data_IF_195372069469
#
_entry.id   IF_195372069469
#
_cell.length_a   1.000
_cell.length_b   1.000
_cell.length_c   1.000
_cell.angle_alpha   90.00
_cell.angle_beta   90.00
_cell.angle_gamma   90.00
#
_symmetry.space_group_name_H-M   'P 1'
#
loop_
_entity.id
_entity.type
_entity.pdbx_description
1 polymer ?
#
# COMPACT_ATOMS: atom_id res chain seq x y z
N UNK A 1 -2.70 31.00 26.59
CA UNK A 1 -2.93 30.06 25.64
C UNK A 1 -2.19 28.94 25.82
N UNK A 2 -2.71 27.34 25.69
CA UNK A 2 -1.64 26.15 25.91
C UNK A 2 -1.22 25.70 24.85
N UNK A 3 0.00 25.66 24.53
CA UNK A 3 0.98 25.22 23.55
C UNK A 3 0.04 24.17 22.61
N UNK A 4 0.34 23.88 21.56
CA UNK A 4 0.17 23.43 20.49
C UNK A 4 0.38 21.71 20.84
N UNK A 5 1.33 21.17 21.58
CA UNK A 5 1.40 20.56 21.72
C UNK A 5 0.27 20.11 23.20
N UNK A 6 0.49 20.44 24.10
CA UNK A 6 -0.82 20.50 24.97
C UNK A 6 -2.61 20.18 23.84
N UNK A 7 -2.71 20.77 23.17
CA UNK A 7 -3.71 20.33 22.71
C UNK A 7 -3.75 19.02 21.83
N UNK A 8 -2.60 18.74 21.20
CA UNK A 8 -2.91 17.41 20.04
C UNK A 8 -2.88 16.33 21.51
N UNK A 9 -2.02 16.51 23.09
CA UNK A 9 -2.49 15.14 23.87
C UNK A 9 -3.50 15.06 24.49
N UNK A 10 -4.70 16.51 24.57
CA UNK A 10 -5.54 16.20 24.39
C UNK A 10 -6.50 15.15 23.88
N UNK A 11 -6.61 15.64 22.33
CA UNK A 11 -7.32 15.00 21.53
C UNK A 11 -6.97 13.57 21.06
N UNK A 12 -5.77 13.00 20.76
CA UNK A 12 -5.50 12.28 20.88
C UNK A 12 -5.13 10.76 21.58
N UNK A 13 -4.92 10.81 23.00
CA UNK A 13 -4.52 9.89 24.26
C UNK A 13 -2.91 9.22 24.06
N UNK A 14 -2.19 9.85 22.69
CA UNK A 14 -1.33 9.21 22.49
C UNK A 14 -0.12 9.97 23.35
N UNK A 15 1.01 8.91 23.51
CA UNK A 15 2.51 9.52 24.50
C UNK A 15 2.99 10.17 23.26
N UNK A 16 4.03 10.96 24.20
CA UNK A 16 5.15 11.56 23.51
C UNK A 16 5.62 11.63 22.69
N UNK A 17 6.33 10.05 22.63
CA UNK A 17 6.55 9.56 21.51
C UNK A 17 6.41 9.47 20.24
N UNK A 18 5.25 9.07 20.60
CA UNK A 18 4.60 9.11 18.96
C UNK A 18 3.89 10.39 18.26
N UNK A 19 3.87 11.50 19.55
CA UNK A 19 4.02 13.22 18.67
C UNK A 19 5.20 12.79 18.26
N UNK A 20 6.69 12.85 18.85
CA UNK A 20 7.85 13.25 18.23
C UNK A 20 7.94 12.09 16.94
N UNK A 21 7.57 11.09 17.20
CA UNK A 21 7.62 10.31 15.81
C UNK A 21 6.76 11.22 14.49
N UNK A 22 5.50 11.64 14.94
CA UNK A 22 5.09 11.98 13.66
C UNK A 22 5.54 13.38 13.63
N UNK A 23 5.96 14.50 14.17
CA UNK A 23 6.93 15.15 14.13
C UNK A 23 8.11 15.26 12.72
N UNK A 24 8.87 13.97 13.36
CA UNK A 24 9.86 13.89 12.43
C UNK A 24 9.72 12.96 10.83
N UNK A 25 8.23 12.50 10.84
CA UNK A 25 8.13 12.63 9.98
C UNK A 25 7.34 13.67 8.87
N UNK A 26 6.80 14.69 9.34
CA UNK A 26 6.66 16.25 9.08
C UNK A 26 8.04 17.03 8.10
N UNK A 27 9.22 16.38 9.48
CA UNK A 27 10.35 16.97 8.71
C UNK A 27 11.05 16.57 7.34
N UNK A 28 10.88 15.40 7.74
CA UNK A 28 11.12 13.92 6.70
C UNK A 28 10.29 14.57 5.63
N UNK A 29 9.27 14.59 5.58
CA UNK A 29 8.27 15.21 4.03
C UNK A 29 8.82 16.44 3.53
N UNK A 30 9.03 17.69 4.74
CA UNK A 30 9.59 18.78 4.33
C UNK A 30 10.93 18.64 3.32
N UNK A 31 11.57 17.55 4.05
CA UNK A 31 13.09 17.29 3.21
C UNK A 31 12.91 16.93 1.82
N UNK A 32 12.20 15.94 1.18
CA UNK A 32 11.64 14.82 0.48
C UNK A 32 11.20 15.88 -0.73
N UNK A 33 10.29 16.83 -0.15
CA UNK A 33 9.58 18.29 -1.01
C UNK A 33 10.91 18.99 -1.74
N UNK A 34 11.76 19.68 -0.28
CA UNK A 34 12.77 20.25 -0.56
C UNK A 34 13.49 19.70 -2.07
N UNK A 35 14.24 17.94 -1.84
CA UNK A 35 15.05 17.40 -2.97
C UNK A 35 14.13 17.30 -4.00
N UNK A 36 13.05 17.09 -4.39
CA UNK A 36 11.69 16.94 -5.36
C UNK A 36 12.00 18.94 -6.25
N UNK A 37 11.93 19.33 -5.52
CA UNK A 37 12.05 20.88 -5.63
C UNK A 37 13.41 21.84 -6.31
N UNK A 38 13.99 21.07 -5.80
CA UNK A 38 15.68 21.75 -5.60
C UNK A 38 16.29 20.94 -7.23
N UNK A 39 15.16 20.07 -8.02
CA UNK A 39 15.89 18.90 -9.04
C UNK A 39 17.42 19.00 -8.37
N UNK A 40 17.80 18.28 -7.45
CA UNK A 40 18.52 17.25 -7.31
C UNK A 40 18.47 16.03 -7.97
N UNK A 41 19.27 15.67 -8.92
CA UNK A 41 19.45 14.53 -9.95
C UNK A 41 19.43 13.12 -8.76
N UNK A 42 18.05 12.45 -9.11
CA UNK A 42 17.98 11.41 -8.00
C UNK A 42 19.66 10.73 -9.12
N UNK A 43 19.65 9.70 -8.04
CA UNK A 43 20.87 8.83 -8.60
C UNK A 43 19.65 7.84 -9.67
N UNK A 44 20.03 7.85 -10.92
CA UNK A 44 19.72 6.52 -11.56
C UNK A 44 20.53 5.45 -11.59
N UNK A 45 19.74 4.54 -10.37
CA UNK A 45 19.62 3.35 -10.60
C UNK A 45 20.01 2.58 -12.41
N UNK A 46 21.00 2.84 -12.68
CA UNK A 46 21.59 2.11 -13.98
C UNK A 46 20.65 0.43 -13.65
N UNK A 47 19.50 0.01 -14.16
CA UNK A 47 19.30 -1.12 -14.43
C UNK A 47 19.78 -2.23 -15.17
N UNK A 48 21.06 -1.36 -16.03
CA UNK A 48 21.79 -2.07 -17.15
C UNK A 48 22.13 -3.39 -16.64
N UNK A 49 21.98 -4.15 -16.93
CA UNK A 49 22.58 -5.65 -16.56
C UNK A 49 21.34 -6.56 -15.20
N UNK A 50 19.99 -6.36 -15.93
CA UNK A 50 19.59 -7.56 -15.44
C UNK A 50 20.41 -9.03 -15.96
N UNK A 51 21.10 -9.26 -15.03
CA UNK A 51 22.10 -10.93 -14.83
C UNK A 51 20.98 -11.81 -14.55
N UNK A 52 20.67 -12.91 -14.82
CA UNK A 52 19.68 -13.61 -14.87
C UNK A 52 19.44 -14.14 -13.68
N UNK A 53 19.96 -13.60 -12.35
CA UNK A 53 21.11 -14.26 -10.80
C UNK A 53 19.65 -13.64 -10.28
N UNK A 54 19.05 -14.03 -9.31
CA UNK A 54 18.21 -14.40 -8.04
C UNK A 54 18.83 -13.08 -7.21
N UNK A 55 17.77 -12.15 -7.21
CA UNK A 55 18.02 -11.10 -6.08
C UNK A 55 16.91 -10.13 -5.30
N UNK A 56 17.24 -9.92 -3.76
CA UNK A 56 16.25 -8.96 -3.47
C UNK A 56 16.81 -7.52 -3.56
N UNK A 57 15.64 -6.69 -3.21
CA UNK A 57 16.48 -5.26 -2.70
C UNK A 57 15.88 -5.00 -0.73
N UNK A 58 17.22 -4.68 -0.31
CA UNK A 58 16.97 -4.45 1.04
C UNK A 58 17.28 -2.60 1.55
N UNK A 59 16.52 -2.89 2.90
CA UNK A 59 16.48 -1.42 3.41
C UNK A 59 17.58 -1.89 4.27
N UNK A 60 18.62 -1.08 3.98
CA UNK A 60 20.14 -1.38 5.74
C UNK A 60 19.14 -0.52 6.47
N UNK A 61 19.17 0.61 6.77
CA UNK A 61 18.53 1.76 7.61
C UNK A 61 17.75 2.08 7.71
N UNK A 62 17.09 2.91 8.51
CA UNK A 62 15.74 4.07 7.76
C UNK A 62 17.13 5.20 7.25
N UNK A 63 16.59 5.62 6.38
CA UNK A 63 17.11 7.25 5.60
C UNK A 63 16.22 6.92 4.11
N UNK A 64 17.01 7.52 3.49
CA UNK A 64 16.79 8.08 2.15
C UNK A 64 16.92 6.79 0.66
N UNK A 65 16.88 6.92 -0.43
CA UNK A 65 17.24 6.07 -1.28
C UNK A 65 18.77 5.56 -1.40
N UNK A 66 19.30 5.99 -0.85
CA UNK A 66 20.92 5.51 -0.71
C UNK A 66 21.29 4.81 0.17
N UNK A 67 20.21 4.34 1.12
CA UNK A 67 19.69 3.10 1.75
C UNK A 67 19.20 1.94 0.97
N UNK A 68 19.21 1.65 0.01
CA UNK A 68 18.08 0.71 -0.49
C UNK A 68 19.58 -0.30 -0.97
N UNK A 69 20.13 -1.56 -1.30
CA UNK A 69 20.88 -2.26 -1.78
C UNK A 69 20.54 -3.54 -2.53
N UNK A 70 21.18 -4.27 -3.69
CA UNK A 70 20.76 -5.21 -4.23
C UNK A 70 21.48 -6.41 -3.46
N UNK A 71 20.45 -7.28 -3.06
CA UNK A 71 21.47 -8.03 -2.23
C UNK A 71 21.43 -9.52 -3.56
N UNK A 72 22.14 -10.50 -3.83
CA UNK A 72 22.07 -11.47 -4.59
C UNK A 72 21.58 -12.44 -3.71
N UNK A 73 20.51 -13.49 -3.94
CA UNK A 73 20.09 -14.71 -3.82
C UNK A 73 20.52 -15.88 -4.39
N UNK A 74 20.82 -17.28 -3.97
CA UNK A 74 21.85 -18.04 -4.28
C UNK A 74 20.34 -18.95 -4.36
N UNK A 75 20.50 -20.22 -4.89
CA UNK A 75 19.54 -21.11 -5.24
C UNK A 75 18.83 -21.41 -4.39
N UNK A 76 19.16 -21.45 -2.94
CA UNK A 76 18.45 -22.17 -1.94
C UNK A 76 17.88 -20.71 -1.18
N UNK A 77 18.33 -19.67 -1.54
CA UNK A 77 18.00 -18.56 -0.27
C UNK A 77 16.55 -18.09 -1.18
N UNK A 78 15.82 -17.11 -0.14
CA UNK A 78 14.55 -16.55 -0.59
C UNK A 78 14.31 -15.84 0.57
N UNK A 79 13.51 -14.90 0.28
CA UNK A 79 12.98 -14.15 1.25
C UNK A 79 11.35 -14.76 1.73
N UNK A 80 11.38 -14.17 2.78
CA UNK A 80 10.30 -14.92 3.75
C UNK A 80 9.31 -14.06 4.05
N UNK A 81 8.11 -14.33 3.92
CA UNK A 81 7.08 -13.60 4.44
C UNK A 81 7.02 -13.77 6.25
N UNK A 82 6.25 -12.51 6.63
CA UNK A 82 6.80 -12.55 8.11
C UNK A 82 5.66 -13.68 8.92
N UNK A 83 4.27 -13.68 8.54
CA UNK A 83 3.63 -15.02 9.05
C UNK A 83 4.33 -16.52 9.04
N UNK A 84 5.61 -16.08 8.35
CA UNK A 84 6.12 -17.65 8.43
C UNK A 84 7.16 -18.09 9.78
N UNK A 85 6.45 -18.95 10.68
CA UNK A 85 7.37 -18.86 11.81
C UNK A 85 9.10 -19.68 11.64
N UNK A 86 9.54 -19.22 12.57
CA UNK A 86 10.82 -19.24 12.48
C UNK A 86 11.53 -21.10 12.92
N UNK A 87 10.95 -21.34 13.62
CA UNK A 87 10.88 -22.57 14.34
C UNK A 87 10.78 -23.60 12.55
N UNK A 88 10.07 -22.76 11.71
CA UNK A 88 9.70 -23.77 10.37
C UNK A 88 10.71 -23.34 9.17
N UNK A 89 11.27 -22.46 8.97
CA UNK A 89 11.83 -21.20 8.56
C UNK A 89 13.18 -20.64 8.89
N UNK A 90 14.47 -21.27 9.71
CA UNK A 90 14.89 -20.47 9.93
C UNK A 90 15.94 -19.19 9.26
N UNK A 91 15.61 -18.04 10.28
CA UNK A 91 16.76 -16.99 9.25
C UNK A 91 17.77 -16.69 8.87
N UNK A 92 18.17 -16.19 8.23
CA UNK A 92 19.55 -15.79 7.62
C UNK A 92 20.21 -15.10 8.57
N UNK A 93 21.32 -14.97 8.95
CA UNK A 93 22.00 -14.07 10.11
C UNK A 93 22.49 -12.68 9.14
N UNK A 94 22.24 -12.91 8.31
CA UNK A 94 22.15 -11.01 7.63
C UNK A 94 21.50 -10.53 7.89
N UNK A 95 19.76 -11.30 7.61
CA UNK A 95 18.08 -10.53 7.61
C UNK A 95 17.34 -11.46 8.07
N UNK A 96 16.52 -11.27 9.18
CA UNK A 96 15.32 -11.78 9.44
C UNK A 96 14.41 -11.71 8.25
N UNK A 97 14.43 -11.17 6.75
CA UNK A 97 13.73 -11.19 5.98
C UNK A 97 14.32 -12.48 5.16
N UNK A 98 15.65 -13.27 5.28
CA UNK A 98 15.67 -14.11 4.59
C UNK A 98 15.74 -15.99 4.98
N UNK A 99 15.62 -16.84 4.48
CA UNK A 99 16.05 -18.24 4.63
C UNK A 99 16.29 -18.91 3.60
N UNK A 100 16.83 -19.91 4.38
CA UNK A 100 17.28 -20.98 3.37
C UNK A 100 15.90 -21.78 2.86
N UNK A 101 15.64 -21.93 1.89
CA UNK A 101 14.46 -22.90 1.51
C UNK A 101 14.66 -24.17 1.46
N UNK A 102 14.17 -25.58 1.97
CA UNK A 102 14.13 -26.61 1.98
C UNK A 102 13.47 -26.42 0.94
N UNK A 103 13.97 -28.75 -0.05
CA UNK A 103 13.47 -29.00 -0.98
C UNK A 103 12.95 -30.12 -0.77
N UNK A 104 11.67 -30.76 -0.62
CA UNK A 104 10.23 -29.63 -0.69
C UNK A 104 10.37 -28.47 0.36
N UNK A 105 9.46 -27.23 0.19
CA UNK A 105 9.84 -26.24 1.19
C UNK A 105 8.58 -27.49 2.43
N UNK A 106 8.60 -26.50 3.65
CA UNK A 106 7.88 -26.91 4.82
C UNK A 106 6.43 -27.20 4.60
N UNK A 107 5.38 -27.73 5.26
CA UNK A 107 4.07 -28.21 5.11
C UNK A 107 3.27 -26.51 5.13
N UNK A 108 2.57 -26.38 4.06
CA UNK A 108 1.70 -25.67 3.73
C UNK A 108 2.27 -24.27 3.22
N UNK A 109 3.45 -24.37 3.14
CA UNK A 109 4.11 -23.01 1.99
C UNK A 109 4.41 -23.19 0.91
N UNK A 110 4.36 -22.47 0.04
CA UNK A 110 5.35 -22.31 -1.19
C UNK A 110 6.13 -21.55 -1.92
N UNK A 111 7.05 -21.92 -2.53
CA UNK A 111 8.05 -20.93 -3.13
C UNK A 111 7.55 -20.35 -4.43
N UNK A 112 7.63 -19.21 -4.45
CA UNK A 112 6.90 -17.85 -5.23
C UNK A 112 8.48 -17.50 -6.26
N UNK A 113 8.80 -17.54 -7.39
CA UNK A 113 9.52 -16.59 -8.37
C UNK A 113 8.81 -15.36 -8.67
N UNK A 114 8.93 -14.53 -8.06
CA UNK A 114 8.45 -13.11 -8.38
C UNK A 114 8.57 -12.84 -9.55
N UNK A 115 8.06 -12.44 -10.65
CA UNK A 115 7.85 -11.30 -12.13
C UNK A 115 7.69 -9.97 -11.77
N UNK A 116 6.71 -9.57 -10.49
CA UNK A 116 6.53 -8.31 -10.61
C UNK A 116 6.01 -8.15 -9.06
N UNK A 117 6.16 -7.08 -8.43
CA UNK A 117 5.70 -6.34 -7.40
C UNK A 117 5.24 -5.01 -7.47
N UNK A 118 3.92 -4.78 -6.59
CA UNK A 118 3.57 -3.46 -6.55
C UNK A 118 4.74 -2.43 -5.42
N UNK A 119 4.67 -1.46 -5.44
CA UNK A 119 5.55 -0.10 -4.71
C UNK A 119 4.24 0.61 -4.11
N UNK A 120 4.05 0.40 -2.46
CA UNK A 120 3.25 1.30 -1.85
C UNK A 120 3.86 2.29 -1.27
N UNK A 121 2.91 3.30 -0.78
CA UNK A 121 3.48 4.12 0.25
C UNK A 121 3.73 3.48 1.28
N UNK A 122 3.01 2.84 2.03
CA UNK A 122 4.14 1.81 3.40
C UNK A 122 5.64 1.46 2.90
N UNK A 123 5.76 1.25 1.70
CA UNK A 123 7.23 1.27 1.97
C UNK A 123 8.21 1.98 1.72
N UNK A 124 7.69 3.59 1.42
CA UNK A 124 8.42 4.37 1.39
C UNK A 124 8.56 4.73 3.12
N UNK A 125 7.38 4.16 4.03
CA UNK A 125 7.45 4.05 5.17
C UNK A 125 8.11 3.39 6.15
N UNK A 126 8.33 2.19 5.49
CA UNK A 126 9.22 1.40 6.09
C UNK A 126 10.47 1.97 5.85
N UNK A 127 10.85 2.54 4.81
CA UNK A 127 12.17 3.15 4.24
C UNK A 127 13.02 4.22 4.80
N UNK A 128 11.78 4.89 5.60
CA UNK A 128 11.89 5.93 6.69
C UNK A 128 12.07 5.71 8.01
N UNK A 129 11.93 4.40 8.63
CA UNK A 129 11.96 4.08 9.92
C UNK A 129 10.46 4.66 10.28
N UNK A 130 9.44 4.68 9.80
CA UNK A 130 8.33 4.83 10.44
C UNK A 130 7.22 4.39 10.50
N UNK A 131 6.94 2.74 10.02
CA UNK A 131 6.32 1.67 9.80
C UNK A 131 6.52 0.56 10.80
N UNK A 132 5.82 0.98 12.03
CA UNK A 132 6.21 0.46 13.55
C UNK A 132 6.23 -0.95 13.11
N UNK A 133 5.48 -1.97 12.75
CA UNK A 133 5.28 -3.41 12.55
C UNK A 133 6.76 -3.61 11.57
N UNK A 134 7.77 -2.99 10.48
CA UNK A 134 8.62 -3.49 9.96
C UNK A 134 10.08 -3.41 10.89
N UNK A 135 9.68 -2.28 12.68
CA UNK A 135 10.75 -2.46 13.53
C UNK A 135 10.43 -3.30 14.26
N UNK A 136 9.37 -3.19 14.73
CA UNK A 136 9.37 -4.28 16.10
C UNK A 136 9.22 -5.80 15.49
N UNK A 137 9.01 -5.90 14.32
CA UNK A 137 8.48 -7.86 13.94
C UNK A 137 9.78 -8.09 13.26
N UNK A 138 10.58 -7.35 12.28
CA UNK A 138 11.42 -7.83 11.42
C UNK A 138 12.71 -7.24 12.02
N UNK A 139 13.06 -5.46 11.94
CA UNK A 139 14.00 -4.77 12.16
C UNK A 139 14.74 -4.61 10.89
N UNK A 140 16.23 -3.53 10.88
CA UNK A 140 16.80 -3.73 9.85
C UNK A 140 17.91 -4.34 9.72
N UNK A 141 18.48 -4.80 8.85
CA UNK A 141 18.38 -4.99 7.68
C UNK A 141 16.85 -5.71 7.09
N UNK A 142 16.26 -5.14 6.24
CA UNK A 142 14.94 -5.40 5.75
C UNK A 142 14.66 -5.81 4.25
N UNK A 143 13.98 -6.55 3.83
CA UNK A 143 13.72 -6.76 2.40
C UNK A 143 11.42 -6.11 2.70
N UNK A 144 11.67 -4.91 1.78
CA UNK A 144 9.79 -4.05 1.73
C UNK A 144 9.07 -5.17 1.18
N UNK A 145 8.06 -4.94 0.73
CA UNK A 145 7.36 -4.97 -0.48
C UNK A 145 6.19 -5.90 -0.22
N UNK A 146 5.07 -5.89 -0.34
CA UNK A 146 3.33 -6.24 -0.26
C UNK A 146 3.14 -7.40 -0.65
N UNK A 147 2.99 -6.54 -2.22
CA UNK A 147 2.44 -7.37 -3.16
C UNK A 147 3.16 -8.13 -4.18
N UNK A 148 3.07 -9.01 -4.47
CA UNK A 148 3.07 -9.78 -5.73
C UNK A 148 2.85 -10.23 -6.77
N UNK A 149 3.21 -10.92 -7.70
CA UNK A 149 2.67 -11.94 -8.67
C UNK A 149 4.36 -12.85 -9.31
N UNK A 150 3.94 -13.67 -9.50
CA UNK A 150 5.14 -15.10 -9.97
C UNK A 150 3.92 -15.96 -10.76
N UNK A 151 5.26 -16.79 -10.47
CA UNK A 151 4.88 -18.17 -10.74
C UNK A 151 5.48 -19.45 -9.71
N UNK A 152 4.35 -20.44 -9.18
CA UNK A 152 4.82 -21.27 -8.16
C UNK A 152 5.78 -22.25 -8.34
N UNK A 153 6.89 -22.00 -7.55
CA UNK A 153 8.47 -22.75 -7.92
C UNK A 153 8.70 -24.29 -7.31
N UNK A 154 7.78 -24.16 -6.02
CA UNK A 154 7.67 -25.85 -5.76
C UNK A 154 6.53 -25.16 -4.32
N UNK A 155 5.67 -26.37 -3.99
CA UNK A 155 5.00 -26.82 -2.84
C UNK A 155 5.31 -27.13 -1.93
N UNK A 156 4.56 -27.21 -0.83
CA UNK A 156 4.83 -28.37 0.35
C UNK A 156 3.88 -29.04 1.00
N UNK A 157 4.37 -30.23 1.56
CA UNK A 157 2.58 -31.09 1.85
C UNK A 157 2.01 -30.20 2.43
N UNK A 158 0.84 -31.29 1.94
CA UNK A 158 -0.75 -30.25 2.44
C UNK A 158 -1.18 -29.19 1.39
N UNK A 159 -0.65 -28.86 0.47
CA UNK A 159 -0.83 -27.96 -0.13
C UNK A 159 -1.52 -28.33 -1.54
N UNK A 160 -3.02 -28.35 -1.49
CA UNK A 160 -3.87 -29.27 -2.30
C UNK A 160 -4.11 -28.23 -3.89
N UNK A 161 -4.51 -26.58 -3.11
CA UNK A 161 -4.75 -25.71 -4.75
C UNK A 161 -3.75 -25.14 -4.81
N UNK A 162 -2.55 -25.07 -4.73
CA UNK A 162 -1.70 -24.53 -5.86
C UNK A 162 -0.52 -26.06 -6.21
N UNK A 163 0.29 -25.50 -7.16
CA UNK A 163 1.16 -26.77 -8.10
C UNK A 163 2.02 -25.62 -8.63
N UNK A 164 3.41 -26.51 -8.50
CA UNK A 164 4.51 -25.64 -9.80
C UNK A 164 4.14 -25.28 -10.92
N UNK A 165 4.18 -24.42 -11.64
CA UNK A 165 3.76 -23.46 -12.54
C UNK A 165 3.02 -22.78 -12.70
N UNK A 166 1.97 -22.89 -11.48
CA UNK A 166 1.06 -22.46 -11.24
C UNK A 166 1.32 -20.76 -11.36
N UNK A 167 0.96 -19.86 -12.65
CA UNK A 167 0.43 -18.12 -11.81
C UNK A 167 0.29 -17.97 -10.79
N UNK A 168 0.55 -17.45 -10.11
CA UNK A 168 -0.05 -16.76 -8.92
C UNK A 168 -0.08 -14.97 -8.51
N UNK A 169 -0.57 -14.68 -8.01
CA UNK A 169 -0.95 -13.03 -7.02
C UNK A 169 -0.44 -13.48 -5.62
N UNK A 170 -0.79 -12.58 -4.67
CA UNK A 170 -0.49 -12.73 -3.12
C UNK A 170 -0.26 -11.03 -2.75
N UNK A 171 -0.32 -11.50 -1.41
CA UNK A 171 0.14 -10.51 -0.38
C UNK A 171 0.75 -11.14 0.81
N UNK A 172 1.98 -10.81 1.37
CA UNK A 172 2.69 -10.85 2.42
C UNK A 172 2.90 -9.37 3.33
N UNK A 173 3.16 -9.48 4.41
CA UNK A 173 3.79 -8.30 5.49
C UNK A 173 5.54 -9.00 4.89
N UNK A 174 5.84 -7.94 3.98
CA UNK A 174 7.22 -7.69 4.03
C UNK A 174 7.87 -9.07 3.05
N UNK A 175 8.69 -8.88 2.13
CA UNK A 175 9.53 -9.79 1.53
C UNK A 175 9.43 -9.56 0.06
N UNK A 176 8.32 -9.16 -0.79
CA UNK A 176 7.94 -9.29 -1.70
C UNK A 176 8.75 -8.23 -2.75
N UNK A 177 9.88 -7.47 -2.38
CA UNK A 177 10.71 -7.06 -3.40
C UNK A 177 12.13 -7.80 -3.28
N UNK A 178 11.95 -9.06 -3.72
CA UNK A 178 12.48 -10.31 -4.17
C UNK A 178 12.17 -10.73 -5.52
N UNK A 179 12.98 -11.38 -6.20
CA UNK A 179 13.04 -12.89 -6.70
C UNK A 179 12.37 -14.00 -6.55
N UNK A 180 12.63 -13.84 -5.17
CA UNK A 180 12.03 -15.78 -4.96
C UNK A 180 11.26 -15.48 -3.60
N UNK A 181 10.53 -15.74 -2.99
CA UNK A 181 9.77 -15.99 -1.65
C UNK A 181 8.86 -17.24 -1.33
N UNK A 182 9.53 -17.27 -0.21
CA UNK A 182 8.49 -18.29 0.88
C UNK A 182 7.66 -17.70 1.43
N UNK A 183 6.41 -18.47 1.35
CA UNK A 183 5.32 -17.87 1.84
C UNK A 183 3.59 -18.86 2.37
N UNK A 184 3.09 -18.59 2.55
CA UNK A 184 2.06 -19.59 2.97
C UNK A 184 0.72 -19.50 1.48
N UNK A 185 0.45 -21.23 1.77
CA UNK A 185 -0.32 -21.15 0.22
C UNK A 185 -1.35 -20.06 0.27
N UNK A 186 -1.91 -20.28 1.34
CA UNK A 186 -3.49 -19.68 2.16
C UNK A 186 -3.26 -18.25 1.27
N UNK A 187 -1.93 -17.31 1.04
CA UNK A 187 -1.34 -15.44 0.95
C UNK A 187 -1.56 -15.64 -0.88
N UNK A 188 -1.24 -17.03 -1.58
CA UNK A 188 -1.52 -16.95 -2.67
C UNK A 188 -2.73 -17.03 -3.33
N UNK A 189 -3.44 -16.74 -4.34
CA UNK A 189 -4.22 -17.07 -5.54
C UNK A 189 -4.09 -16.65 -6.92
N UNK A 190 -4.67 -18.01 -7.61
CA UNK A 190 -4.24 -18.14 -8.67
C UNK A 190 -4.76 -16.95 -9.50
N UNK A 191 -3.84 -16.56 -10.24
CA UNK A 191 -4.36 -15.08 -11.27
C UNK A 191 -5.17 -15.60 -12.39
N UNK A 192 -6.16 -14.69 -11.78
CA UNK A 192 -6.93 -14.64 -13.19
C UNK A 192 -6.67 -14.55 -14.50
N UNK A 193 -7.14 -14.96 -15.70
CA UNK A 193 -6.85 -15.10 -17.25
C UNK A 193 -7.02 -13.63 -17.71
N UNK A 194 -7.90 -12.65 -17.32
CA UNK A 194 -8.06 -11.18 -17.50
C UNK A 194 -6.80 -10.37 -16.90
N UNK A 195 -6.03 -11.00 -16.09
CA UNK A 195 -5.20 -9.98 -15.38
C UNK A 195 -3.90 -10.55 -16.38
N UNK A 196 -2.88 -8.90 -16.31
CA UNK A 196 -1.62 -9.39 -16.98
C UNK A 196 -1.24 -9.53 -15.02
N UNK A 197 0.53 -10.16 -15.30
CA UNK A 197 0.79 -10.31 -13.98
C UNK A 197 1.49 -9.01 -13.30
N UNK A 198 1.68 -8.08 -13.86
CA UNK A 198 1.69 -6.39 -13.68
C UNK A 198 0.31 -6.01 -12.66
N UNK A 199 -0.45 -6.35 -13.42
CA UNK A 199 -1.84 -5.97 -12.69
C UNK A 199 -2.45 -6.75 -11.49
N UNK A 200 -1.73 -8.09 -11.20
CA UNK A 200 -2.25 -8.78 -10.52
C UNK A 200 -1.50 -8.37 -9.44
N UNK A 201 -0.12 -7.96 -9.26
CA UNK A 201 0.40 -7.61 -8.37
C UNK A 201 0.15 -6.11 -8.38
N UNK A 202 -0.47 -5.21 -8.96
CA UNK A 202 -0.66 -4.20 -8.54
C UNK A 202 -2.08 -4.03 -7.41
N UNK A 203 -2.44 -5.08 -6.87
CA UNK A 203 -4.23 -5.48 -6.55
C UNK A 203 -4.20 -5.69 -5.30
N UNK A 204 -3.46 -6.64 -4.32
CA UNK A 204 -3.63 -7.15 -3.16
C UNK A 204 -3.75 -6.17 -1.84
N UNK A 205 -3.18 -5.37 -1.82
CA UNK A 205 -2.90 -3.88 -1.16
C UNK A 205 -4.11 -2.88 -1.40
N UNK A 206 -3.77 -2.13 -2.24
CA UNK A 206 -5.03 -1.41 -2.44
C UNK A 206 -6.46 -1.74 -2.77
N UNK A 207 -6.76 -3.19 -3.43
CA UNK A 207 -8.15 -3.14 -3.63
C UNK A 207 -8.80 -4.36 -1.86
N UNK A 208 -7.89 -4.38 -1.50
CA UNK A 208 -7.84 -5.12 -0.20
C UNK A 208 -8.13 -4.14 0.84
N UNK A 209 -7.23 -3.11 1.29
CA UNK A 209 -7.96 -1.87 1.72
C UNK A 209 -9.13 -1.18 1.07
N UNK A 210 -9.24 -1.20 0.40
CA UNK A 210 -10.44 -0.61 -0.96
C UNK A 210 -11.88 -1.52 0.16
N UNK A 211 -11.68 -2.59 -0.04
CA UNK A 211 -12.94 -3.54 0.27
C UNK A 211 -13.26 -3.82 1.97
N UNK A 212 -11.94 -3.17 2.51
CA UNK A 212 -12.21 -3.26 4.06
C UNK A 212 -13.12 -1.73 4.59
N UNK A 213 -12.18 -0.61 3.67
CA UNK A 213 -13.26 0.40 4.22
C UNK A 213 -14.74 0.88 3.52
N UNK A 214 -14.94 0.33 2.21
CA UNK A 214 -16.11 0.30 1.90
C UNK A 214 -17.26 -1.10 2.98
N UNK A 215 -17.14 -1.82 3.17
CA UNK A 215 -17.60 -2.69 4.43
C UNK A 215 -17.66 -2.49 5.61
N UNK A 216 -16.73 -1.41 6.19
CA UNK A 216 -16.35 -0.50 7.52
C UNK A 216 -17.65 0.55 6.89
N UNK A 217 -17.74 1.43 5.79
CA UNK A 217 -18.82 1.84 5.75
C UNK A 217 -20.15 1.39 5.49
N UNK A 218 -20.48 0.27 5.70
CA UNK A 218 -21.15 -0.55 5.42
C UNK A 218 -22.01 -0.80 3.76
N UNK A 219 -20.69 -0.59 2.93
CA UNK A 219 -21.31 -0.85 1.32
C UNK A 219 -20.93 -2.23 1.07
N UNK A 220 -21.40 -3.05 0.56
CA UNK A 220 -21.13 -4.54 0.61
C UNK A 220 -22.85 -4.66 -0.59
N UNK A 221 -22.59 -5.96 -1.29
CA UNK A 221 -23.15 -6.68 -1.93
C UNK A 221 -24.49 -6.86 -1.68
N UNK A 222 -24.82 -7.35 -0.15
CA UNK A 222 -25.86 -7.62 0.36
C UNK A 222 -26.56 -6.85 1.44
N UNK A 223 -26.11 -5.64 1.45
CA UNK A 223 -26.39 -4.42 2.44
C UNK A 223 -27.59 -3.81 1.60
N UNK A 224 -28.42 -2.81 2.00
CA UNK A 224 -29.86 -2.28 1.26
C UNK A 224 -29.12 -1.39 0.14
N UNK A 225 -30.19 -1.37 -0.58
CA UNK A 225 -29.73 -0.61 -1.74
C UNK A 225 -28.55 0.62 -1.75
N UNK A 226 -27.44 0.36 -2.40
CA UNK A 226 -26.76 1.43 -2.38
C UNK A 226 -26.47 2.72 -3.55
N UNK A 227 -27.63 2.16 -4.19
CA UNK A 227 -28.30 3.27 -5.52
C UNK A 227 -28.48 4.38 -4.96
N UNK A 228 -27.86 5.77 -5.62
CA UNK A 228 -27.78 7.41 -4.78
C UNK A 228 -27.47 7.56 -4.07
N UNK A 229 -26.62 6.39 -3.01
CA UNK A 229 -25.92 7.73 -1.97
C UNK A 229 -24.89 7.72 -2.66
N UNK A 230 -24.35 9.31 -2.18
CA UNK A 230 -23.17 9.62 -2.73
C UNK A 230 -22.18 9.49 -2.03
N UNK A 231 -20.74 9.10 -2.55
CA UNK A 231 -19.45 9.02 -2.12
C UNK A 231 -18.30 9.76 -2.42
N UNK A 232 -17.63 10.66 -1.44
CA UNK A 232 -16.59 11.29 -1.69
C UNK A 232 -15.58 10.63 -1.12
N UNK A 233 -14.60 10.60 -2.14
CA UNK A 233 -12.87 10.09 -2.40
C UNK A 233 -12.16 10.76 -2.14
N UNK A 234 -11.58 11.09 -1.07
CA UNK A 234 -9.85 11.89 -1.37
C UNK A 234 -8.80 10.96 -2.06
N UNK A 235 -7.95 11.69 -2.61
CA UNK A 235 -7.10 10.43 -3.58
C UNK A 235 -7.34 10.10 -4.21
N UNK A 236 -8.32 10.96 -4.72
CA UNK A 236 -9.13 9.58 -6.13
C UNK A 236 -8.33 8.57 -7.18
N UNK A 237 -6.98 9.69 -7.75
CA UNK A 237 -6.68 8.65 -8.38
C UNK A 237 -5.07 7.99 -7.96
N UNK A 238 -5.20 7.83 -6.93
CA UNK A 238 -4.46 6.94 -5.83
C UNK A 238 -4.47 5.64 -5.87
N UNK A 239 -3.61 5.08 -5.53
CA UNK A 239 -3.73 3.24 -5.74
C UNK A 239 -5.35 2.49 -4.75
N UNK A 240 -5.08 2.92 -3.84
CA UNK A 240 -6.23 3.05 -3.06
C UNK A 240 -7.56 3.78 -3.43
N UNK A 241 -7.48 4.94 -3.51
CA UNK A 241 -8.73 6.06 -3.86
C UNK A 241 -9.19 5.61 -5.53
N UNK A 242 -8.32 4.76 -6.54
CA UNK A 242 -8.84 4.71 -8.00
C UNK A 242 -10.21 3.35 -7.89
N UNK A 243 -9.64 2.06 -6.50
CA UNK A 243 -9.95 1.10 -6.41
C UNK A 243 -11.63 1.42 -5.42
N UNK A 244 -11.33 2.64 -4.39
CA UNK A 244 -12.73 2.72 -3.98
C UNK A 244 -13.38 3.60 -4.93
N UNK A 245 -13.24 3.81 -6.07
CA UNK A 245 -14.13 4.90 -7.20
C UNK A 245 -14.70 3.79 -7.92
N UNK A 246 -13.99 2.95 -8.32
CA UNK A 246 -14.84 1.59 -9.58
C UNK A 246 -15.71 0.78 -8.55
N UNK A 247 -15.24 0.40 -7.26
CA UNK A 247 -16.02 -0.34 -5.99
C UNK A 247 -16.85 0.59 -6.25
N UNK A 248 -17.16 1.76 -5.81
CA UNK A 248 -18.25 2.04 -5.27
C UNK A 248 -19.57 2.42 -6.88
N UNK A 249 -19.14 2.69 -7.82
CA UNK A 249 -19.49 2.74 -9.03
C UNK A 249 -20.02 0.97 -9.72
N UNK A 250 -19.23 -0.29 -9.21
CA UNK A 250 -19.91 -1.16 -9.64
C UNK A 250 -20.80 -1.36 -8.32
N UNK A 251 -20.96 -1.16 -7.01
CA UNK A 251 -22.21 -1.36 -5.72
C UNK A 251 -23.36 -0.79 -6.54
N UNK A 252 -23.40 0.56 -7.49
CA UNK A 252 -24.56 1.66 -8.12
C UNK A 252 -24.07 2.95 -7.03
N UNK A 253 -24.05 3.10 -6.66
CA UNK A 253 -23.38 4.67 -5.99
C UNK A 253 -23.46 5.74 -6.70
N UNK A 254 -23.80 6.68 -6.40
CA UNK A 254 -23.99 7.98 -6.95
C UNK A 254 -24.06 8.92 -6.38
N UNK A 255 -23.57 10.56 -6.11
CA UNK A 255 -22.15 10.32 -7.34
C UNK A 255 -21.83 10.24 -6.84
N UNK A 256 -20.76 9.65 -7.30
CA UNK A 256 -19.32 9.34 -6.99
C UNK A 256 -18.49 10.46 -6.91
N UNK A 257 -17.64 11.26 -5.72
CA UNK A 257 -16.61 12.43 -6.58
C UNK A 257 -15.66 11.88 -6.12
N UNK A 258 -14.40 12.11 -7.12
CA UNK A 258 -12.93 12.19 -6.74
C UNK A 258 -12.69 13.68 -6.28
N UNK A 259 -11.59 13.19 -5.44
CA UNK A 259 -10.72 14.53 -5.28
C UNK A 259 -9.32 14.50 -5.81
N UNK A 260 -8.95 14.99 -6.25
CA UNK A 260 -7.30 14.88 -6.98
C UNK A 260 -6.17 15.99 -6.47
N UNK A 261 -5.19 15.77 -6.32
CA UNK A 261 -4.19 16.52 -5.89
C UNK A 261 -3.27 17.40 -7.12
N UNK A 262 -4.20 17.41 -8.24
CA UNK A 262 -3.08 17.76 -9.55
C UNK A 262 -3.95 17.53 -10.50
N UNK A 263 -3.86 18.57 -12.09
CA UNK A 263 -4.85 18.43 -12.68
C UNK A 263 -4.45 16.77 -13.83
N UNK A 264 -3.15 16.77 -13.79
CA UNK A 264 -3.29 15.84 -14.58
C UNK A 264 -3.25 13.95 -14.04
N UNK A 265 -4.13 14.77 -12.99
CA UNK A 265 -4.60 13.45 -12.30
C UNK A 265 -6.43 13.28 -12.28
N UNK A 266 -6.81 14.18 -13.33
CA UNK A 266 -8.54 14.37 -13.14
C UNK A 266 -8.72 12.92 -14.71
N UNK A 267 -8.46 13.32 -15.82
CA UNK A 267 -8.25 12.01 -16.53
C UNK A 267 -8.28 10.44 -16.16
N UNK A 268 -7.50 10.08 -15.16
CA UNK A 268 -7.31 9.25 -14.81
C UNK A 268 -8.51 8.64 -13.37
N UNK A 269 -8.84 9.89 -12.94
CA UNK A 269 -9.66 9.36 -11.79
C UNK A 269 -11.36 9.40 -12.78
N UNK A 270 -11.80 9.72 -13.55
CA UNK A 270 -12.44 9.72 -14.81
C UNK A 270 -12.44 8.65 -15.09
N UNK A 271 -11.24 8.31 -16.18
CA UNK A 271 -11.38 6.78 -16.28
C UNK A 271 -11.84 5.17 -15.55
N UNK A 272 -11.32 5.43 -13.76
CA UNK A 272 -12.23 5.00 -12.78
C UNK A 272 -13.84 5.12 -12.82
N UNK A 273 -14.35 5.70 -13.37
CA UNK A 273 -15.76 6.02 -13.71
C UNK A 273 -16.05 6.62 -12.31
N UNK A 274 -15.06 8.04 -12.05
CA UNK A 274 -16.02 9.00 -10.90
C UNK A 274 -17.10 9.51 -11.93
N UNK A 275 -17.71 10.18 -11.28
CA UNK A 275 -18.86 11.27 -11.85
C UNK A 275 -19.10 12.66 -11.53
N UNK A 276 -18.17 12.89 -10.95
CA UNK A 276 -17.17 14.38 -10.96
C UNK A 276 -15.97 14.12 -10.51
N UNK A 277 -15.29 14.92 -10.63
CA UNK A 277 -13.60 15.18 -10.23
C UNK A 277 -13.31 16.55 -9.92
N UNK A 278 -13.05 16.78 -8.77
CA UNK A 278 -12.43 18.47 -8.03
C UNK A 278 -10.98 17.73 -7.65
N UNK A 279 -10.36 19.29 -8.58
CA UNK A 279 -8.88 19.04 -8.14
C UNK A 279 -8.91 20.52 -7.09
N UNK A 280 -7.73 20.18 -6.11
CA UNK A 280 -7.18 21.14 -5.21
C UNK A 280 -6.41 21.62 -5.15
N UNK A 281 -5.84 21.83 -6.47
CA UNK A 281 -4.11 22.15 -6.97
C UNK A 281 -4.45 23.73 -6.73
N UNK A 282 -3.81 24.11 -5.74
CA UNK A 282 -3.67 25.94 -5.73
C UNK A 282 -4.79 26.70 -5.45
N UNK A 283 -6.06 25.79 -5.01
CA UNK A 283 -7.37 26.19 -4.51
C UNK A 283 -7.39 26.21 -2.85
N UNK A 284 -8.24 26.78 -2.04
CA UNK A 284 -8.53 26.91 -1.08
C UNK A 284 -10.05 26.31 -0.82
N UNK A 285 -10.84 27.05 -1.57
CA UNK A 285 -11.99 27.35 -2.27
C UNK A 285 -12.61 25.49 -2.64
N UNK A 286 -12.06 24.91 -3.11
CA UNK A 286 -12.44 23.78 -3.59
C UNK A 286 -13.62 22.47 -2.97
N UNK A 287 -13.62 22.93 -2.18
CA UNK A 287 -15.01 22.55 -0.76
C UNK A 287 -15.93 22.80 -1.59
N UNK A 288 -15.86 23.92 -2.55
CA UNK A 288 -17.41 24.43 -2.45
C UNK A 288 -17.86 23.30 -4.10
N UNK A 289 -17.08 23.19 -4.63
CA UNK A 289 -17.09 22.44 -5.32
C UNK A 289 -17.15 20.62 -5.47
N UNK A 290 -17.01 20.66 -4.25
CA UNK A 290 -17.38 19.33 -3.23
C UNK A 290 -19.02 19.26 -2.96
N UNK A 291 -18.69 20.22 -2.51
CA UNK A 291 -20.60 20.48 -1.84
C UNK A 291 -21.64 20.71 -3.06
N UNK A 292 -21.61 21.21 -3.67
CA UNK A 292 -21.87 21.51 -5.48
C UNK A 292 -22.03 19.73 -6.07
N UNK A 293 -21.17 19.30 -5.89
CA UNK A 293 -21.42 18.09 -6.66
C UNK A 293 -22.28 17.30 -5.33
N UNK A 294 -22.72 17.33 -4.61
CA UNK A 294 -23.62 16.17 -3.84
C UNK A 294 -24.20 17.67 -2.81
N UNK A 295 -25.26 18.48 -3.24
CA UNK A 295 -26.17 19.21 -2.36
C UNK A 295 -26.75 18.80 -0.71
N UNK A 296 -26.95 17.39 -0.90
CA UNK A 296 -27.48 16.50 -0.44
C UNK A 296 -26.87 16.00 0.82
N UNK A 297 -24.98 16.14 0.37
CA UNK A 297 -24.49 15.70 1.34
C UNK A 297 -23.87 13.67 0.68
N UNK A 298 -22.89 13.25 1.43
CA UNK A 298 -22.12 11.99 1.12
C UNK A 298 -22.47 11.47 2.35
N UNK A 299 -22.72 9.72 1.96
CA UNK A 299 -23.52 8.55 2.26
C UNK A 299 -22.21 8.52 3.53
N UNK A 300 -20.69 8.47 2.33
CA UNK A 300 -19.46 8.19 3.48
C UNK A 300 -18.44 9.10 2.11
N UNK A 301 -17.54 9.36 3.31
CA UNK A 301 -16.22 10.40 2.60
C UNK A 301 -15.44 8.99 2.95
N UNK A 302 -14.63 9.05 2.15
CA UNK A 302 -13.08 8.02 2.15
C UNK A 302 -11.86 8.84 2.22
N UNK A 303 -11.29 9.11 2.73
CA UNK A 303 -10.24 10.06 3.69
C UNK A 303 -8.88 9.83 4.12
N UNK A 304 -7.88 9.27 2.88
CA UNK A 304 -6.90 9.18 3.10
C UNK A 304 -5.60 10.22 3.29
N UNK A 305 -5.71 11.43 2.96
CA UNK A 305 -5.02 12.83 3.66
C UNK A 305 -4.94 12.90 5.20
N UNK A 306 -6.13 12.68 5.75
CA UNK A 306 -5.90 13.06 7.54
C UNK A 306 -6.29 14.62 7.79
N UNK A 307 -4.70 14.61 8.29
CA UNK A 307 -5.01 16.00 9.53
C UNK A 307 -5.12 17.25 8.55
N UNK A 308 -4.98 17.11 6.89
CA UNK A 308 -5.34 18.48 6.01
C UNK A 308 -6.67 18.23 5.84
N UNK A 309 -7.58 17.09 5.88
CA UNK A 309 -8.98 16.90 5.27
C UNK A 309 -10.08 16.57 6.35
N UNK A 310 -9.22 15.77 6.98
CA UNK A 310 -10.18 14.92 7.77
C UNK A 310 -11.37 15.60 8.81
N UNK A 311 -11.35 16.81 9.59
CA UNK A 311 -12.06 17.20 10.53
C UNK A 311 -13.22 18.37 9.62
N UNK A 312 -13.14 18.57 8.14
CA UNK A 312 -13.97 19.02 7.28
C UNK A 312 -14.67 17.56 6.78
N UNK A 313 -14.09 16.55 6.58
CA UNK A 313 -15.04 15.57 6.20
C UNK A 313 -15.47 14.32 6.92
N UNK A 314 -15.36 15.23 8.25
CA UNK A 314 -16.21 14.57 9.64
C UNK A 314 -17.60 15.17 9.94
N UNK A 315 -17.38 16.51 9.07
CA UNK A 315 -18.42 17.73 9.17
C UNK A 315 -19.29 17.44 8.18
N UNK A 316 -18.83 16.90 6.96
CA UNK A 316 -19.96 16.75 6.12
C UNK A 316 -19.81 18.29 4.88
N UNK A 317 -21.10 18.40 4.23
CA UNK A 317 -21.69 19.44 3.85
C UNK A 317 -21.71 20.98 4.62
N UNK A 318 -21.66 20.55 6.53
CA UNK A 318 -22.02 21.58 7.26
C UNK A 318 -20.77 22.44 6.99
N UNK A 319 -20.84 23.78 7.40
CA UNK A 319 -19.76 24.43 7.39
C UNK A 319 -19.48 24.50 8.64
N UNK A 320 -18.23 24.49 9.09
CA UNK A 320 -17.62 24.51 10.34
C UNK A 320 -17.39 25.62 10.77
N UNK A 321 -18.18 25.96 11.69
CA UNK A 321 -18.01 27.29 12.64
C UNK A 321 -16.38 27.58 13.42
#
# INVERSE_FOLDING_TARGET
MPSLDAICLRLTGQTLEVVQHQLMAIRANVWSWLLVTLKIRKPRLQLDDCDSKARCIVVLSPGGPERLEFWPLDDRLATVGYNVPESVAPRDPRSRSLTRVATPPPPGLVVVRITHFSVNYADVTIRWGLYESAIKFVGYPIVPGFDFSGVVEAVGDGVDNLRAGDAVFGITFFGAYSSRLLVPASQCRKTPKALTAAEAAALPSVAGTALHAMALAQFWPSAPPTRNRAVLVHSAAGGVGSMLVQMAKTLGCGPVVGVVGAPHKIEACEACGADAVVCKAGRSDWWDDVAAASPDGYAAIFDANGVATLRRSMCGNQPVS
#
